data_IF_218061128863
#
_entry.id   IF_218061128863
#
_cell.length_a   1.000
_cell.length_b   1.000
_cell.length_c   1.000
_cell.angle_alpha   90.00
_cell.angle_beta   90.00
_cell.angle_gamma   90.00
#
_symmetry.space_group_name_H-M   'P 1'
#
loop_
_entity.id
_entity.type
_entity.pdbx_description
1 polymer ?
#
# COMPACT_ATOMS: atom_id res chain seq x y z
N UNK A 1 0.77 -17.04 -14.15
CA UNK A 1 1.45 -15.78 -14.35
C UNK A 1 2.25 -15.04 -12.99
N UNK A 2 3.69 -15.15 -13.41
CA UNK A 2 4.52 -13.82 -12.28
C UNK A 2 3.92 -12.99 -12.46
N UNK A 3 3.69 -11.89 -11.98
CA UNK A 3 3.50 -10.73 -11.99
C UNK A 3 4.63 -10.14 -12.18
N UNK A 4 5.63 -9.65 -12.84
CA UNK A 4 6.85 -9.29 -12.87
C UNK A 4 6.97 -7.89 -12.41
N UNK A 5 6.31 -7.13 -12.40
CA UNK A 5 5.95 -5.60 -11.78
C UNK A 5 4.62 -4.90 -10.95
N UNK A 6 4.93 -4.30 -10.22
CA UNK A 6 3.97 -3.68 -9.29
C UNK A 6 2.93 -2.67 -10.04
N UNK A 7 1.82 -2.78 -9.64
CA UNK A 7 0.54 -1.96 -10.12
C UNK A 7 0.96 -0.63 -10.40
N UNK A 8 1.90 0.37 -9.91
CA UNK A 8 2.44 1.36 -10.04
C UNK A 8 3.57 1.79 -11.21
N UNK A 9 4.22 0.51 -11.02
CA UNK A 9 5.64 0.27 -11.74
C UNK A 9 4.59 0.31 -13.18
N UNK A 10 3.77 -0.18 -13.60
CA UNK A 10 3.76 -1.02 -14.61
C UNK A 10 2.35 0.37 -15.49
N UNK A 11 2.47 1.25 -14.38
CA UNK A 11 1.67 2.68 -15.00
C UNK A 11 2.72 3.46 -15.50
N UNK A 12 4.00 3.50 -15.13
CA UNK A 12 4.97 4.72 -15.11
C UNK A 12 6.14 4.00 -15.70
N UNK A 13 6.68 3.77 -16.83
CA UNK A 13 7.88 3.07 -17.72
C UNK A 13 9.26 3.71 -17.24
N UNK A 14 9.11 4.94 -16.87
CA UNK A 14 10.27 5.78 -16.06
C UNK A 14 10.95 4.68 -14.57
N UNK A 15 9.95 4.38 -13.55
CA UNK A 15 9.91 3.79 -12.17
C UNK A 15 10.39 2.51 -13.18
N UNK A 16 9.64 1.78 -13.40
CA UNK A 16 9.84 0.32 -14.14
C UNK A 16 10.89 0.30 -14.38
N UNK A 17 11.97 0.96 -15.19
CA UNK A 17 13.62 1.10 -15.22
C UNK A 17 14.56 1.22 -14.23
N UNK A 18 13.85 2.20 -13.03
CA UNK A 18 14.68 2.16 -11.57
C UNK A 18 14.74 1.05 -10.75
N UNK A 19 13.49 0.45 -10.40
CA UNK A 19 13.20 -0.56 -9.03
C UNK A 19 13.46 -2.23 -9.75
N UNK A 20 13.64 -2.30 -11.04
CA UNK A 20 14.06 -3.57 -11.44
C UNK A 20 12.90 -4.71 -10.69
N UNK A 21 13.34 -5.98 -11.44
CA UNK A 21 12.34 -7.10 -10.89
C UNK A 21 12.65 -7.33 -9.79
N UNK A 22 13.34 -7.14 -9.44
CA UNK A 22 13.29 -7.87 -8.23
C UNK A 22 12.50 -7.25 -7.05
N UNK A 23 11.94 -5.95 -7.07
CA UNK A 23 11.39 -5.52 -6.19
C UNK A 23 9.72 -5.90 -5.53
N UNK A 24 9.26 -6.67 -6.57
CA UNK A 24 8.44 -7.35 -6.35
C UNK A 24 8.61 -8.91 -5.33
N UNK A 25 9.46 -9.27 -5.74
CA UNK A 25 9.82 -10.52 -4.84
C UNK A 25 10.10 -10.08 -3.29
N UNK A 26 10.35 -8.86 -3.08
CA UNK A 26 9.66 -8.06 -1.50
C UNK A 26 9.02 -7.20 -1.62
N UNK A 27 7.85 -7.26 -2.19
CA UNK A 27 6.30 -6.61 -2.22
C UNK A 27 5.33 -7.52 -1.35
N UNK A 28 4.51 -6.67 -1.07
CA UNK A 28 2.76 -7.12 -0.34
C UNK A 28 2.18 -6.99 -1.55
N UNK A 29 0.62 -7.23 -0.54
CA UNK A 29 -0.58 -7.03 -1.28
C UNK A 29 -1.33 -5.74 -0.74
N UNK A 30 -1.00 -4.50 -1.14
CA UNK A 30 -2.25 -3.45 -0.68
C UNK A 30 -3.31 -4.29 -0.07
N UNK A 31 -3.97 -3.48 0.68
CA UNK A 31 -4.80 -4.32 1.91
C UNK A 31 -5.96 -3.23 1.14
N UNK A 32 -6.34 -2.33 0.54
CA UNK A 32 -7.15 -1.36 0.02
C UNK A 32 -7.66 -1.69 -1.30
N UNK A 33 -6.69 -2.03 -2.25
CA UNK A 33 -7.06 -2.49 -3.71
C UNK A 33 -6.94 -3.63 -3.74
N UNK A 34 -6.29 -4.82 -3.74
CA UNK A 34 -5.69 -5.74 -3.15
C UNK A 34 -4.56 -5.96 -4.47
N UNK A 35 -3.84 -4.84 -4.77
CA UNK A 35 -3.23 -5.24 -6.04
C UNK A 35 -1.64 -5.64 -5.48
N UNK A 36 -0.64 -6.09 -6.09
CA UNK A 36 0.49 -6.51 -5.89
C UNK A 36 1.09 -5.13 -5.38
N UNK A 37 1.81 -4.89 -4.80
CA UNK A 37 2.69 -3.75 -4.96
C UNK A 37 4.01 -3.50 -4.89
N UNK A 38 5.53 -3.47 -5.15
CA UNK A 38 6.78 -3.54 -4.22
C UNK A 38 6.92 -2.98 -3.24
N UNK A 39 7.83 -3.17 -2.83
CA UNK A 39 8.30 -2.48 -1.42
C UNK A 39 8.58 -0.94 -1.44
N UNK A 40 9.16 -0.49 -2.41
CA UNK A 40 9.29 0.87 -3.17
C UNK A 40 8.10 1.80 -2.85
N UNK A 41 7.02 0.81 -3.53
CA UNK A 41 5.80 1.73 -3.54
C UNK A 41 5.11 1.21 -2.81
N UNK A 42 4.85 0.34 -1.08
CA UNK A 42 4.83 0.81 0.12
C UNK A 42 4.70 1.71 0.67
N UNK A 43 3.75 2.32 1.73
CA UNK A 43 4.17 3.15 2.62
C UNK A 43 3.11 2.46 4.13
N UNK A 44 3.70 3.13 4.74
CA UNK A 44 3.07 2.83 6.12
C UNK A 44 1.94 3.73 6.32
N UNK A 45 0.76 3.60 6.89
CA UNK A 45 -0.04 4.16 7.29
C UNK A 45 -0.18 3.49 8.67
N UNK A 46 -1.13 4.31 9.60
CA UNK A 46 -1.50 4.30 10.79
C UNK A 46 -2.58 4.92 11.26
N UNK A 47 -3.47 3.98 12.47
CA UNK A 47 -4.80 4.39 12.75
C UNK A 47 -4.71 3.85 14.46
N UNK A 48 -5.64 4.10 14.89
CA UNK A 48 -6.28 3.79 16.26
C UNK A 48 -7.55 3.22 16.16
N UNK A 49 -7.79 1.51 16.71
CA UNK A 49 -8.81 0.98 17.09
C UNK A 49 -9.76 1.97 17.75
N UNK A 50 -10.86 2.29 17.18
CA UNK A 50 -12.18 2.95 17.72
C UNK A 50 -12.69 1.97 19.57
N UNK A 51 -12.14 0.23 19.36
CA UNK A 51 -12.64 -0.24 20.55
C UNK A 51 -11.63 -0.22 21.36
N UNK A 52 -10.45 -0.43 21.08
CA UNK A 52 -9.39 -0.27 22.64
C UNK A 52 -8.64 1.20 22.54
N UNK A 53 -8.48 1.95 21.57
CA UNK A 53 -7.49 3.15 21.59
C UNK A 53 -6.50 2.44 21.24
N UNK A 54 -5.95 1.40 21.00
CA UNK A 54 -4.76 0.99 20.69
C UNK A 54 -4.35 1.58 19.27
N UNK A 55 -2.64 1.68 19.14
CA UNK A 55 -2.51 2.27 17.90
C UNK A 55 -1.72 1.32 16.74
N UNK A 56 -2.47 1.01 15.30
CA UNK A 56 -1.31 -0.39 14.46
C UNK A 56 -1.17 0.67 13.21
N UNK A 57 -0.35 -0.47 12.20
CA UNK A 57 -0.16 0.35 11.10
C UNK A 57 -0.14 -0.85 10.17
N UNK A 58 -0.29 -0.87 9.19
CA UNK A 58 -0.08 -1.43 7.96
C UNK A 58 0.72 -0.63 6.60
N UNK A 59 1.40 -1.49 5.79
CA UNK A 59 1.53 -1.14 4.24
C UNK A 59 0.85 -1.28 3.60
N UNK A 60 0.21 -0.30 2.70
CA UNK A 60 -0.29 0.37 2.05
C UNK A 60 0.26 0.69 0.32
N UNK A 61 -0.27 0.87 -0.64
CA UNK A 61 0.47 1.17 -2.13
C UNK A 61 0.19 2.61 -1.81
N UNK A 62 1.03 3.68 -2.22
CA UNK A 62 1.46 4.47 -2.48
C UNK A 62 0.10 5.57 -3.17
N UNK A 63 -0.39 4.74 -3.84
CA UNK A 63 -1.65 5.01 -4.65
C UNK A 63 -2.95 5.70 -3.44
N UNK A 64 -3.04 4.13 -3.25
CA UNK A 64 -4.38 4.35 -1.89
C UNK A 64 -4.07 5.42 -0.83
N UNK A 65 -2.50 5.66 -0.48
CA UNK A 65 -2.17 6.66 0.56
C UNK A 65 -2.91 8.22 -0.06
N UNK A 66 -2.04 8.43 -1.49
CA UNK A 66 -2.04 9.74 -2.16
C UNK A 66 -3.52 10.04 -2.42
N UNK A 67 -4.59 8.98 -2.65
CA UNK A 67 -5.41 9.10 -3.06
C UNK A 67 -6.44 9.42 -1.75
N UNK A 68 -6.27 9.37 -0.33
CA UNK A 68 -6.90 8.80 0.77
C UNK A 68 -7.94 7.58 0.84
N UNK A 69 -7.65 6.87 -0.30
CA UNK A 69 -8.46 5.79 -0.12
C UNK A 69 -8.20 4.82 1.25
N UNK A 70 -7.33 5.06 1.52
CA UNK A 70 -6.79 4.18 2.92
C UNK A 70 -7.75 4.73 3.72
N UNK A 71 -8.60 5.79 4.09
CA UNK A 71 -9.13 6.34 5.21
C UNK A 71 -10.47 5.75 4.59
N UNK A 72 -11.03 5.40 3.82
CA UNK A 72 -12.26 4.87 3.46
C UNK A 72 -12.33 3.22 4.04
N UNK A 73 -11.12 2.38 4.17
CA UNK A 73 -10.88 1.47 4.43
C UNK A 73 -11.52 1.04 6.42
N UNK A 74 -12.34 0.02 6.33
CA UNK A 74 -12.54 0.03 7.87
C UNK A 74 -12.84 1.24 8.56
N UNK A 75 -13.52 2.29 8.18
CA UNK A 75 -13.97 3.29 9.08
C UNK A 75 -15.05 3.79 10.26
N UNK A 76 -15.33 2.12 10.57
CA UNK A 76 -16.65 1.75 11.53
C UNK A 76 -15.80 1.74 12.54
N UNK A 77 -14.16 0.94 12.54
CA UNK A 77 -13.74 0.91 13.61
C UNK A 77 -12.30 1.27 13.48
N UNK A 78 -11.70 1.80 12.92
CA UNK A 78 -10.35 2.92 12.97
C UNK A 78 -10.67 4.25 12.65
N UNK A 79 -9.68 4.62 13.37
CA UNK A 79 -9.76 6.27 13.42
C UNK A 79 -7.92 6.65 12.76
N UNK A 80 -8.08 7.03 11.94
CA UNK A 80 -6.58 7.45 10.77
C UNK A 80 -5.78 8.67 11.20
N UNK A 81 -4.44 8.21 11.90
CA UNK A 81 -3.39 9.38 12.32
C UNK A 81 -2.79 9.67 11.30
N UNK A 82 -2.00 8.94 10.43
CA UNK A 82 -1.02 9.41 9.43
C UNK A 82 -1.49 8.56 7.83
#
# INVERSE_FOLDING_TARGET
MAVKYCAMCNAEPVTRRRVGGEALAEGEICPVCYAPTCRYHLTTVRWRWRSSGEADAALVCKSCKSSYAHRNWDTLNRDWIT
#
